data_IF_622740561564
#
_entry.id   IF_622740561564
#
_cell.length_a   1.000
_cell.length_b   1.000
_cell.length_c   1.000
_cell.angle_alpha   90.00
_cell.angle_beta   90.00
_cell.angle_gamma   90.00
#
_symmetry.space_group_name_H-M   'P 1'
#
loop_
_entity.id
_entity.type
_entity.pdbx_description
1 polymer ?
#
# COMPACT_ATOMS: atom_id res chain seq x y z
N UNK A 1 15.82 -53.97 -31.44
CA UNK A 1 16.63 -53.65 -31.97
C UNK A 1 17.43 -52.36 -31.61
N UNK A 2 18.81 -52.78 -31.64
CA UNK A 2 19.88 -51.22 -31.49
C UNK A 2 19.61 -50.32 -30.18
N UNK A 3 20.52 -50.25 -28.96
CA UNK A 3 20.26 -49.20 -28.03
C UNK A 3 21.23 -48.16 -28.75
N UNK A 4 21.81 -46.63 -28.21
CA UNK A 4 22.91 -46.21 -27.99
C UNK A 4 22.32 -45.34 -26.85
N UNK A 5 23.20 -45.66 -25.55
CA UNK A 5 23.52 -44.94 -24.88
C UNK A 5 24.76 -43.94 -24.86
N UNK A 6 24.27 -42.75 -24.76
CA UNK A 6 25.78 -41.68 -24.52
C UNK A 6 26.43 -41.42 -23.08
N UNK A 7 27.08 -42.38 -22.55
CA UNK A 7 27.86 -42.05 -21.36
C UNK A 7 29.42 -41.20 -22.08
N UNK A 8 29.15 -39.76 -21.01
CA UNK A 8 30.58 -38.97 -20.88
C UNK A 8 31.34 -39.14 -19.79
N UNK A 9 32.05 -39.93 -19.84
CA UNK A 9 33.12 -39.41 -18.85
C UNK A 9 34.21 -38.96 -18.92
N UNK A 10 34.40 -37.42 -17.76
CA UNK A 10 35.58 -36.67 -17.82
C UNK A 10 35.70 -37.13 -15.81
N UNK A 11 36.63 -37.94 -15.69
CA UNK A 11 37.44 -37.44 -14.60
C UNK A 11 39.24 -36.31 -14.69
N UNK A 12 39.02 -35.89 -13.33
CA UNK A 12 40.73 -35.35 -13.26
C UNK A 12 41.00 -34.99 -11.78
N UNK A 13 41.80 -35.60 -11.17
CA UNK A 13 42.64 -35.56 -10.21
C UNK A 13 42.09 -34.35 -8.83
N UNK A 14 42.43 -35.58 -7.71
CA UNK A 14 42.52 -34.91 -6.31
C UNK A 14 43.80 -34.14 -6.23
N UNK A 15 44.46 -33.15 -5.12
CA UNK A 15 45.34 -32.58 -5.13
C UNK A 15 45.12 -32.18 -3.15
N UNK A 16 46.19 -32.52 -3.05
CA UNK A 16 46.20 -33.49 -1.37
C UNK A 16 46.81 -31.65 -0.59
N UNK A 17 46.31 -31.93 0.56
CA UNK A 17 46.73 -30.88 1.69
C UNK A 17 48.10 -31.00 2.07
N UNK A 18 48.50 -29.87 2.20
CA UNK A 18 50.32 -29.66 2.97
C UNK A 18 50.10 -28.43 4.11
N UNK A 19 50.34 -28.40 5.50
CA UNK A 19 50.44 -27.85 6.38
C UNK A 19 51.81 -27.56 6.72
N UNK A 20 51.84 -26.63 7.98
CA UNK A 20 52.97 -26.20 8.81
C UNK A 20 53.65 -24.70 7.57
N UNK A 21 54.24 -23.43 8.04
CA UNK A 21 53.86 -22.36 9.17
C UNK A 21 54.31 -21.32 9.19
N UNK A 22 54.44 -20.14 9.96
CA UNK A 22 54.24 -19.97 11.48
C UNK A 22 54.18 -18.06 11.34
N UNK A 23 53.66 -18.09 12.51
CA UNK A 23 53.59 -16.42 13.22
C UNK A 23 52.86 -15.17 11.90
N UNK A 24 52.29 -14.24 12.51
CA UNK A 24 52.21 -13.41 13.62
C UNK A 24 50.75 -12.83 14.43
N UNK A 25 50.30 -12.92 15.55
CA UNK A 25 49.54 -11.94 16.11
C UNK A 25 49.99 -10.74 16.04
N UNK A 26 48.73 -9.82 16.81
CA UNK A 26 48.03 -9.38 17.62
C UNK A 26 46.48 -8.86 16.54
N UNK A 27 45.53 -9.38 17.38
CA UNK A 27 44.18 -9.26 18.55
C UNK A 27 43.74 -7.77 18.66
N UNK A 28 42.66 -7.96 18.40
CA UNK A 28 41.60 -6.91 18.99
C UNK A 28 40.83 -7.89 19.25
N UNK A 29 39.84 -8.41 20.89
CA UNK A 29 39.27 -8.78 21.58
C UNK A 29 37.93 -8.50 21.42
N UNK A 30 36.99 -9.25 21.42
CA UNK A 30 35.31 -9.28 21.75
C UNK A 30 34.82 -10.41 22.95
N UNK A 31 34.86 -9.82 23.70
CA UNK A 31 34.36 -10.85 24.96
C UNK A 31 32.94 -10.42 25.04
N UNK A 32 32.57 -12.08 25.31
CA UNK A 32 31.29 -12.76 25.25
C UNK A 32 30.97 -13.39 26.20
N UNK A 33 30.79 -13.32 27.19
CA UNK A 33 29.71 -14.53 28.25
C UNK A 33 30.21 -13.23 29.55
N UNK A 34 29.00 -13.72 30.47
CA UNK A 34 27.59 -15.25 30.47
C UNK A 34 26.54 -15.06 31.59
N UNK A 35 25.58 -15.34 31.13
CA UNK A 35 24.37 -16.04 32.02
C UNK A 35 23.19 -14.79 32.90
N UNK A 36 22.36 -15.51 32.36
CA UNK A 36 21.23 -15.61 33.61
C UNK A 36 20.12 -16.89 33.28
N UNK A 37 20.38 -18.09 33.31
CA UNK A 37 18.70 -18.97 33.41
C UNK A 37 17.56 -18.73 34.44
N UNK A 38 16.63 -18.48 34.14
CA UNK A 38 15.14 -18.78 35.00
C UNK A 38 14.57 -19.70 34.75
N UNK A 39 14.42 -20.81 35.66
CA UNK A 39 13.31 -22.13 35.20
C UNK A 39 11.89 -21.96 34.56
N UNK A 40 11.03 -22.53 33.91
CA UNK A 40 9.50 -22.95 34.04
C UNK A 40 9.39 -22.92 35.23
N UNK A 41 8.16 -22.49 35.60
CA UNK A 41 7.12 -23.88 37.02
C UNK A 41 5.87 -23.99 36.79
N UNK A 42 5.83 -24.81 36.02
CA UNK A 42 4.32 -25.23 36.01
C UNK A 42 3.76 -25.29 37.36
N UNK A 43 2.29 -24.97 37.68
CA UNK A 43 1.19 -25.61 38.79
C UNK A 43 -0.21 -25.76 38.09
N UNK A 44 -0.66 -27.08 38.05
CA UNK A 44 -1.79 -27.21 38.10
C UNK A 44 -2.81 -27.19 38.99
N UNK A 45 -3.90 -27.13 38.72
CA UNK A 45 -5.16 -27.86 39.76
C UNK A 45 -6.64 -27.94 39.34
N UNK A 46 -7.43 -28.52 38.68
CA UNK A 46 -8.63 -28.90 38.71
C UNK A 46 -9.71 -28.25 39.03
N UNK A 47 -10.92 -27.94 38.04
CA UNK A 47 -11.92 -28.43 38.10
C UNK A 47 -12.73 -28.82 39.32
N UNK A 48 -14.17 -28.35 39.17
CA UNK A 48 -15.39 -28.91 38.93
C UNK A 48 -16.39 -28.01 38.67
N UNK A 49 -17.88 -28.12 38.06
CA UNK A 49 -17.85 -29.99 37.67
C UNK A 49 -19.23 -29.67 36.82
N UNK A 50 -19.56 -30.45 35.77
CA UNK A 50 -20.94 -30.67 35.38
C UNK A 50 -21.88 -30.48 35.60
N UNK A 51 -23.05 -30.04 34.49
CA UNK A 51 -24.06 -31.13 34.18
C UNK A 51 -24.93 -30.82 33.08
N UNK A 52 -26.01 -31.80 32.53
CA UNK A 52 -26.51 -32.43 31.26
C UNK A 52 -28.09 -32.31 31.45
N UNK A 53 -28.39 -32.39 30.45
CA UNK A 53 -30.10 -32.32 30.37
C UNK A 53 -30.78 -31.32 29.36
N UNK A 54 -31.15 -30.83 27.81
CA UNK A 54 -32.54 -31.75 27.86
C UNK A 54 -33.40 -31.77 28.28
N UNK A 55 -35.00 -31.75 27.66
CA UNK A 55 -35.37 -31.19 25.98
C UNK A 55 -36.91 -30.65 26.41
N UNK A 56 -37.00 -29.83 25.47
CA UNK A 56 -38.84 -30.41 24.52
C UNK A 56 -38.97 -29.27 23.52
N UNK A 57 -39.87 -29.72 23.21
CA UNK A 57 -40.25 -29.36 21.19
C UNK A 57 -42.06 -28.22 21.59
N UNK A 58 -42.01 -27.47 20.50
CA UNK A 58 -43.31 -26.80 19.98
C UNK A 58 -43.14 -25.87 19.42
N UNK A 59 -43.85 -25.53 18.09
CA UNK A 59 -44.66 -26.71 17.74
C UNK A 59 -45.66 -25.57 16.62
N UNK A 60 -45.56 -25.69 15.63
CA UNK A 60 -46.65 -25.09 14.65
C UNK A 60 -47.19 -23.81 13.83
N UNK A 61 -47.22 -23.44 12.81
CA UNK A 61 -47.92 -23.35 11.92
C UNK A 61 -49.49 -21.74 12.36
N UNK A 62 -50.11 -21.20 11.60
CA UNK A 62 -50.49 -21.32 10.06
C UNK A 62 -51.07 -19.59 9.12
N UNK A 63 -50.61 -19.94 7.75
CA UNK A 63 -51.29 -19.40 6.42
C UNK A 63 -52.20 -18.29 6.54
N UNK A 64 -52.11 -17.46 5.90
CA UNK A 64 -53.21 -17.10 4.32
C UNK A 64 -52.44 -16.72 3.19
N UNK A 65 -52.81 -17.21 2.41
CA UNK A 65 -52.82 -16.43 1.20
C UNK A 65 -53.88 -15.41 0.66
N UNK A 66 -53.51 -14.57 -0.27
CA UNK A 66 -54.69 -14.58 -1.56
C UNK A 66 -54.22 -13.28 -2.12
N UNK A 67 -55.14 -13.26 -3.49
CA UNK A 67 -54.49 -13.21 -5.11
C UNK A 67 -55.30 -11.37 -5.42
N UNK A 68 -54.18 -11.08 -6.05
CA UNK A 68 -54.08 -9.90 -6.99
C UNK A 68 -55.79 -9.50 -8.18
N UNK A 69 -55.16 -8.12 -8.49
CA UNK A 69 -55.39 -7.66 -10.05
C UNK A 69 -56.98 -6.75 -9.82
N UNK A 70 -56.88 -5.28 -10.59
CA UNK A 70 -57.57 -4.27 -10.96
C UNK A 70 -58.82 -3.98 -9.87
N UNK A 71 -59.23 -2.40 -10.63
CA UNK A 71 -59.53 -1.80 -11.51
C UNK A 71 -59.35 -0.10 -11.37
N UNK A 72 -59.54 0.69 -12.57
CA UNK A 72 -60.33 1.63 -13.17
C UNK A 72 -60.00 3.59 -11.89
N UNK A 73 -60.26 4.59 -13.13
CA UNK A 73 -60.13 5.61 -12.93
C UNK A 73 -61.38 6.43 -12.15
N UNK A 74 -61.19 7.74 -11.95
CA UNK A 74 -62.10 8.76 -11.83
C UNK A 74 -61.19 9.81 -11.49
N UNK A 75 -61.10 10.76 -12.36
CA UNK A 75 -60.42 12.38 -12.24
C UNK A 75 -61.44 13.26 -11.63
N UNK A 76 -61.09 14.53 -10.34
CA UNK A 76 -61.81 15.38 -10.45
C UNK A 76 -60.38 16.85 -9.72
N UNK A 77 -60.04 18.03 -10.94
CA UNK A 77 -59.55 18.96 -10.35
C UNK A 77 -59.81 19.75 -8.67
N UNK A 78 -58.92 20.24 -8.50
CA UNK A 78 -58.72 21.42 -7.51
C UNK A 78 -57.60 21.96 -6.60
N UNK A 79 -57.57 23.52 -7.35
CA UNK A 79 -56.83 24.43 -6.75
C UNK A 79 -55.09 24.08 -6.04
N UNK A 80 -54.61 25.32 -6.86
CA UNK A 80 -52.71 25.22 -6.19
C UNK A 80 -53.22 25.58 -4.85
N UNK A 81 -51.85 25.21 -4.44
CA UNK A 81 -50.89 25.82 -3.46
C UNK A 81 -49.72 24.93 -2.76
N UNK A 82 -48.91 25.49 -2.83
CA UNK A 82 -47.50 25.42 -1.89
C UNK A 82 -46.48 25.48 -2.53
N UNK A 83 -45.55 26.50 -2.16
CA UNK A 83 -43.79 26.74 -1.45
C UNK A 83 -42.94 26.17 -2.87
N UNK A 84 -42.46 26.43 -2.98
CA UNK A 84 -41.12 26.31 -3.66
C UNK A 84 -40.44 25.09 -2.89
N UNK A 85 -39.49 24.39 -3.08
CA UNK A 85 -38.94 23.65 -2.58
C UNK A 85 -37.69 24.40 -2.45
N UNK A 86 -37.32 24.42 -1.04
CA UNK A 86 -35.87 24.92 -0.69
C UNK A 86 -34.81 24.11 -1.36
N UNK A 87 -34.18 24.53 -2.40
CA UNK A 87 -33.02 24.12 -3.53
C UNK A 87 -31.68 23.81 -2.41
N UNK A 88 -32.03 22.33 -2.24
CA UNK A 88 -30.97 21.51 -1.46
C UNK A 88 -29.79 21.06 -2.11
N UNK A 89 -29.17 22.36 -1.77
CA UNK A 89 -28.04 22.43 -1.82
C UNK A 89 -27.24 22.14 -0.73
N UNK A 90 -27.13 20.36 -0.71
CA UNK A 90 -26.62 19.82 0.25
C UNK A 90 -24.59 20.27 0.24
N UNK A 91 -24.91 21.02 1.26
CA UNK A 91 -23.34 21.46 1.36
C UNK A 91 -22.76 20.56 1.86
N UNK A 92 -22.47 19.11 1.89
CA UNK A 92 -21.64 18.43 2.83
C UNK A 92 -20.77 18.75 3.62
N UNK A 93 -21.19 18.73 4.66
CA UNK A 93 -20.09 18.77 5.89
C UNK A 93 -19.18 18.12 5.79
N UNK A 94 -17.76 18.50 5.67
CA UNK A 94 -16.73 17.46 5.39
C UNK A 94 -16.67 17.11 7.52
N UNK A 95 -16.01 16.09 7.21
CA UNK A 95 -15.37 15.49 8.69
C UNK A 95 -14.08 16.32 9.60
N UNK A 96 -14.20 16.69 10.37
CA UNK A 96 -13.14 17.12 10.79
C UNK A 96 -11.56 16.76 10.27
N UNK A 97 -10.79 18.21 10.08
CA UNK A 97 -9.40 17.57 9.22
C UNK A 97 -9.64 17.59 8.12
N UNK A 98 -10.52 17.06 7.27
CA UNK A 98 -10.70 16.74 5.51
C UNK A 98 -10.41 17.61 5.16
N UNK A 99 -10.06 17.55 3.54
CA UNK A 99 -9.76 19.29 3.13
C UNK A 99 -11.09 19.13 1.74
N UNK A 100 -11.87 19.97 1.32
CA UNK A 100 -12.35 20.54 0.56
C UNK A 100 -11.22 20.25 -1.09
N UNK A 101 -11.96 19.08 -1.87
CA UNK A 101 -10.95 19.02 -3.35
C UNK A 101 -10.89 20.12 -4.01
N UNK A 102 -11.85 21.05 -4.00
CA UNK A 102 -11.96 22.30 -4.65
C UNK A 102 -11.46 23.01 -4.23
N UNK A 103 -10.55 22.80 -3.19
CA UNK A 103 -9.51 23.57 -2.87
C UNK A 103 -8.07 23.62 -3.15
N UNK A 104 -7.44 22.60 -3.33
CA UNK A 104 -6.33 21.75 -3.47
C UNK A 104 -6.03 22.67 -4.60
N UNK A 105 -4.59 23.37 -4.17
CA UNK A 105 -3.96 24.36 -5.62
C UNK A 105 -3.03 23.38 -6.33
N UNK A 106 -2.77 23.10 -7.44
CA UNK A 106 -1.97 22.24 -8.75
C UNK A 106 -0.87 23.73 -8.84
N UNK A 107 0.40 23.48 -8.80
CA UNK A 107 1.61 23.94 -8.94
C UNK A 107 2.62 23.31 -9.98
N UNK A 108 4.30 23.47 -9.85
CA UNK A 108 4.92 23.17 -10.70
C UNK A 108 6.17 23.50 -9.80
N UNK A 109 7.41 22.37 -9.75
CA UNK A 109 8.54 22.76 -9.24
C UNK A 109 9.49 22.37 -10.77
N UNK A 110 10.89 22.83 -10.63
CA UNK A 110 11.61 22.76 -11.54
C UNK A 110 13.09 22.09 -10.30
N UNK A 111 13.61 20.89 -9.82
CA UNK A 111 14.57 20.69 -9.50
C UNK A 111 15.95 20.95 -10.73
N UNK A 112 16.56 22.11 -10.18
CA UNK A 112 17.98 22.27 -10.66
C UNK A 112 18.69 21.58 -10.58
N UNK A 113 19.04 20.36 -10.04
CA UNK A 113 20.25 19.47 -9.98
C UNK A 113 20.43 18.40 -11.16
N UNK A 114 18.78 18.06 -12.08
CA UNK A 114 18.80 17.35 -13.02
C UNK A 114 17.85 18.07 -14.53
N UNK A 115 17.21 19.17 -14.35
CA UNK A 115 16.38 20.19 -14.78
C UNK A 115 14.63 19.29 -14.81
N UNK A 116 14.72 18.55 -14.07
CA UNK A 116 13.44 18.11 -14.05
C UNK A 116 12.15 19.11 -13.66
N UNK A 117 11.47 19.01 -14.02
CA UNK A 117 10.58 19.54 -13.80
C UNK A 117 9.11 18.58 -13.13
N UNK A 118 8.62 18.99 -11.77
CA UNK A 118 7.98 17.99 -11.32
C UNK A 118 6.70 19.03 -11.06
N UNK A 119 5.32 17.81 -11.35
CA UNK A 119 4.30 18.46 -10.80
C UNK A 119 3.61 18.51 -9.31
N UNK A 120 3.15 19.86 -8.57
CA UNK A 120 3.02 19.97 -7.15
C UNK A 120 1.48 19.80 -6.65
N UNK A 121 0.65 19.77 -5.55
CA UNK A 121 -0.05 19.79 -5.22
C UNK A 121 -0.25 19.92 -4.00
N UNK A 122 -1.11 21.27 -3.30
CA UNK A 122 -0.90 21.55 -1.90
C UNK A 122 -2.21 21.58 -1.30
N UNK A 123 -2.51 20.06 -0.91
CA UNK A 123 -3.69 19.55 -0.05
C UNK A 123 -3.70 20.01 1.41
N UNK A 124 -4.74 21.09 1.83
CA UNK A 124 -4.31 21.68 3.15
C UNK A 124 -3.45 22.49 3.39
N UNK A 125 -2.51 21.96 4.63
CA UNK A 125 -1.58 23.10 4.49
C UNK A 125 -0.64 22.61 3.72
N UNK A 126 0.03 21.28 3.57
CA UNK A 126 0.94 20.57 2.96
C UNK A 126 1.22 20.78 1.61
N UNK A 127 2.32 21.00 1.01
CA UNK A 127 2.52 20.69 -0.41
C UNK A 127 3.12 19.33 -0.57
N UNK A 128 2.64 18.87 -1.61
CA UNK A 128 2.98 17.78 -1.89
C UNK A 128 3.87 17.41 -3.34
N UNK A 129 4.90 16.93 -3.90
CA UNK A 129 5.36 16.75 -5.09
C UNK A 129 3.72 15.53 -6.08
N UNK A 130 3.61 15.72 -6.30
CA UNK A 130 2.25 14.79 -7.37
C UNK A 130 2.96 13.69 -8.23
N UNK A 131 4.08 13.86 -8.73
CA UNK A 131 4.92 12.59 -9.20
C UNK A 131 5.86 12.26 -8.84
N UNK A 132 6.48 11.04 -8.83
CA UNK A 132 7.57 10.05 -7.96
C UNK A 132 8.89 11.31 -8.47
N UNK A 133 9.69 11.05 -7.34
CA UNK A 133 11.16 11.49 -7.69
C UNK A 133 11.49 11.16 -8.48
N UNK A 134 12.27 11.41 -9.49
CA UNK A 134 13.36 10.69 -10.89
C UNK A 134 14.68 11.05 -10.34
N UNK A 135 15.29 11.74 -9.53
CA UNK A 135 16.19 12.04 -9.58
C UNK A 135 17.48 11.20 -9.43
N UNK A 136 18.70 10.86 -10.07
CA UNK A 136 19.38 9.49 -10.64
C UNK A 136 20.38 9.86 -9.34
N UNK A 137 20.65 8.59 -8.41
CA UNK A 137 21.58 8.09 -7.58
C UNK A 137 22.09 6.87 -7.77
N UNK A 138 23.37 6.88 -7.70
CA UNK A 138 24.60 6.05 -8.21
C UNK A 138 24.09 4.13 -7.67
N UNK A 139 22.79 3.60 -6.32
CA UNK A 139 22.10 2.78 -6.24
C UNK A 139 20.97 3.06 -6.01
N UNK A 140 19.64 4.46 -6.47
CA UNK A 140 18.39 4.23 -6.75
C UNK A 140 18.35 3.42 -8.27
N UNK A 141 17.13 2.36 -8.67
CA UNK A 141 16.50 1.63 -9.51
C UNK A 141 15.46 2.27 -10.23
N UNK A 142 15.50 1.80 -11.39
CA UNK A 142 13.99 1.74 -12.19
C UNK A 142 13.23 0.58 -11.97
N UNK A 143 12.25 0.78 -11.58
CA UNK A 143 11.36 -0.86 -11.54
C UNK A 143 11.82 -1.57 -12.77
N UNK A 144 12.34 -2.85 -13.14
CA UNK A 144 12.87 -3.57 -13.71
C UNK A 144 13.62 -3.08 -14.56
N UNK A 145 14.85 -2.24 -14.01
CA UNK A 145 15.66 -1.89 -14.15
C UNK A 145 15.41 -0.81 -16.21
N UNK A 146 14.49 -0.76 -16.19
CA UNK A 146 13.49 -0.20 -17.61
C UNK A 146 13.67 1.38 -17.44
N UNK A 147 14.33 2.15 -18.14
CA UNK A 147 14.42 3.64 -18.45
C UNK A 147 12.99 4.55 -18.16
N UNK A 148 12.03 3.63 -19.11
CA UNK A 148 11.03 3.89 -19.14
C UNK A 148 9.78 3.67 -18.10
N UNK A 149 10.06 2.81 -17.21
CA UNK A 149 9.56 2.79 -15.80
C UNK A 149 9.71 3.98 -14.88
N UNK A 150 10.99 4.48 -15.04
CA UNK A 150 11.82 5.19 -14.15
C UNK A 150 11.30 6.77 -15.00
N UNK A 151 10.77 6.79 -15.98
CA UNK A 151 10.14 8.00 -16.61
C UNK A 151 8.34 7.97 -15.86
N UNK A 152 8.24 6.73 -16.33
CA UNK A 152 6.72 6.83 -15.55
C UNK A 152 6.56 6.86 -14.17
N UNK A 153 7.31 5.69 -13.28
CA UNK A 153 6.96 5.40 -11.88
C UNK A 153 7.88 5.90 -11.06
N UNK A 154 9.14 7.13 -11.62
CA UNK A 154 10.08 7.66 -10.87
C UNK A 154 11.08 6.23 -10.23
N UNK A 155 11.99 6.86 -9.89
CA UNK A 155 13.04 5.62 -9.03
C UNK A 155 13.03 5.36 -7.40
N UNK A 156 13.02 4.18 -7.67
CA UNK A 156 13.33 3.47 -5.83
C UNK A 156 14.70 3.77 -5.70
N UNK A 157 14.55 3.82 -4.15
CA UNK A 157 15.85 4.27 -3.49
C UNK A 157 15.46 4.02 -1.96
N UNK A 158 16.99 3.43 -1.61
CA UNK A 158 16.52 2.85 -0.51
C UNK A 158 16.53 3.68 0.71
N UNK A 159 16.25 3.85 2.46
CA UNK A 159 15.96 4.66 3.06
C UNK A 159 17.20 5.62 3.10
N UNK A 160 18.55 5.42 3.06
CA UNK A 160 19.35 6.27 3.31
C UNK A 160 19.66 7.03 1.62
N UNK A 161 19.35 6.83 0.84
CA UNK A 161 19.03 7.53 -0.58
C UNK A 161 17.84 8.34 -0.63
N UNK A 162 16.77 7.94 0.16
CA UNK A 162 15.59 8.74 0.30
C UNK A 162 15.78 9.99 1.24
N UNK A 163 16.56 9.72 1.98
CA UNK A 163 17.02 10.90 3.30
C UNK A 163 17.93 12.12 2.41
N UNK A 164 18.71 11.94 1.42
CA UNK A 164 19.46 12.80 0.58
C UNK A 164 18.49 12.92 -0.95
N UNK A 165 17.73 12.37 -1.49
CA UNK A 165 17.07 12.55 -2.65
C UNK A 165 16.18 13.94 -3.17
N UNK A 166 15.71 14.38 -1.77
CA UNK A 166 14.93 15.20 -1.99
C UNK A 166 15.75 16.32 -2.11
N UNK A 167 15.04 17.78 -2.81
CA UNK A 167 16.24 19.06 -3.49
C UNK A 167 16.07 20.07 -2.25
N UNK A 168 16.47 21.05 -2.53
CA UNK A 168 16.40 21.94 -1.41
C UNK A 168 15.29 22.34 -1.31
N UNK A 169 14.69 23.13 -0.24
CA UNK A 169 13.46 23.35 0.24
C UNK A 169 12.04 22.50 0.54
N UNK A 170 12.72 20.79 0.15
CA UNK A 170 11.82 19.80 0.24
C UNK A 170 12.43 18.39 1.00
N UNK A 171 11.53 18.05 1.71
CA UNK A 171 11.77 16.97 2.80
C UNK A 171 11.31 15.73 2.38
N UNK A 172 11.88 14.91 2.69
CA UNK A 172 11.30 13.42 2.75
C UNK A 172 9.81 13.05 4.04
N UNK A 173 8.50 13.00 3.92
CA UNK A 173 7.79 13.21 4.33
C UNK A 173 7.79 12.16 5.90
N UNK A 174 7.86 12.50 6.68
CA UNK A 174 7.27 11.91 8.65
C UNK A 174 6.12 10.98 8.09
N UNK A 175 5.57 10.03 9.60
CA UNK A 175 4.78 9.75 9.83
C UNK A 175 3.17 10.76 10.12
N UNK A 176 3.49 12.05 10.47
CA UNK A 176 2.42 13.03 11.17
C UNK A 176 2.01 13.66 9.68
N UNK A 177 2.99 13.77 8.26
CA UNK A 177 2.66 14.01 7.41
C UNK A 177 1.48 13.26 6.23
N UNK A 178 1.95 12.06 6.56
CA UNK A 178 0.95 10.87 6.49
C UNK A 178 -0.62 10.98 6.53
N UNK A 179 -0.40 10.74 8.03
CA UNK A 179 -1.55 11.39 8.78
C UNK A 179 -2.02 12.21 8.54
N UNK A 180 -1.76 13.23 8.06
CA UNK A 180 -2.56 14.30 8.18
C UNK A 180 -3.11 14.36 6.51
N UNK A 181 -2.38 13.47 5.62
CA UNK A 181 -2.61 13.46 3.89
C UNK A 181 -3.86 12.59 4.13
N UNK A 182 -3.58 11.19 4.91
CA UNK A 182 -5.14 10.24 5.04
C UNK A 182 -5.89 10.80 5.89
N UNK A 183 -6.15 11.53 6.48
CA UNK A 183 -7.10 12.66 7.19
C UNK A 183 -7.92 13.49 6.63
N UNK A 184 -6.93 14.26 5.53
CA UNK A 184 -7.55 15.24 4.37
C UNK A 184 -7.99 14.85 3.53
N UNK A 185 -7.38 13.61 2.90
CA UNK A 185 -7.98 12.68 1.57
C UNK A 185 -9.28 12.18 1.81
N UNK A 186 -9.85 12.27 3.24
CA UNK A 186 -10.84 11.21 3.56
C UNK A 186 -11.09 10.24 4.07
N UNK A 187 -9.97 9.93 5.23
CA UNK A 187 -10.29 9.19 6.43
C UNK A 187 -9.61 8.05 5.64
N UNK A 188 -9.67 6.73 6.50
CA UNK A 188 -9.20 5.37 6.25
C UNK A 188 -10.71 4.98 4.89
N UNK A 189 -11.23 4.91 5.16
CA UNK A 189 -12.40 4.69 4.29
C UNK A 189 -12.37 5.20 2.61
N UNK A 190 -11.92 6.25 2.75
CA UNK A 190 -12.22 6.57 1.14
C UNK A 190 -10.54 7.68 1.06
N UNK A 191 -9.78 7.66 1.60
CA UNK A 191 -7.93 8.36 1.11
C UNK A 191 -7.50 7.42 -0.05
N UNK A 192 -7.60 6.25 0.18
CA UNK A 192 -6.82 5.13 -0.96
C UNK A 192 -7.47 5.56 -2.12
N UNK A 193 -8.84 5.92 -2.75
CA UNK A 193 -9.56 5.79 -3.85
C UNK A 193 -9.60 7.25 -4.54
N UNK A 194 -9.16 8.24 -3.11
CA UNK A 194 -8.88 9.62 -3.72
C UNK A 194 -7.44 10.34 -3.45
N UNK A 195 -6.92 9.20 -3.60
CA UNK A 195 -4.85 9.23 -3.26
C UNK A 195 -4.40 8.26 -4.68
N UNK A 196 -5.19 7.23 -5.13
CA UNK A 196 -4.39 6.72 -6.12
C UNK A 196 -4.72 7.45 -7.31
N UNK A 197 -3.94 7.29 -8.84
CA UNK A 197 -3.64 7.48 -9.69
C UNK A 197 -5.19 7.21 -10.51
N UNK A 198 -5.67 8.09 -11.42
CA UNK A 198 -6.81 7.19 -12.15
C UNK A 198 -6.22 6.64 -14.20
N UNK A 199 -5.12 5.81 -13.60
CA UNK A 199 -4.42 5.56 -14.52
C UNK A 199 -4.58 3.98 -14.55
N UNK A 200 -4.79 3.08 -15.75
CA UNK A 200 -4.28 1.83 -15.73
C UNK A 200 -3.80 0.52 -15.48
N UNK A 201 -2.50 1.45 -14.75
CA UNK A 201 -1.46 0.74 -14.11
C UNK A 201 -2.07 0.55 -12.88
N UNK A 202 -3.03 0.63 -12.34
CA UNK A 202 -3.49 -0.44 -11.30
C UNK A 202 -3.80 -1.29 -11.81
N UNK A 203 -3.47 -2.85 -11.22
CA UNK A 203 -4.28 -3.75 -11.40
C UNK A 203 -5.92 -3.93 -10.74
N UNK A 204 -6.80 -4.49 -11.83
CA UNK A 204 -8.25 -4.92 -11.57
C UNK A 204 -8.43 -5.90 -11.29
N UNK A 205 -9.22 -6.35 -10.60
CA UNK A 205 -9.77 -8.15 -10.30
C UNK A 205 -11.07 -7.69 -10.85
N UNK A 206 -11.03 -8.77 -12.16
CA UNK A 206 -11.43 -9.50 -12.94
C UNK A 206 -11.76 -10.73 -13.08
N UNK A 207 -13.17 -11.07 -12.92
CA UNK A 207 -14.00 -12.42 -12.65
C UNK A 207 -14.63 -12.33 -14.11
N UNK A 208 -14.86 -13.70 -14.60
CA UNK A 208 -15.55 -14.44 -15.24
C UNK A 208 -16.88 -15.15 -14.47
N UNK A 209 -18.07 -14.51 -14.66
CA UNK A 209 -19.76 -14.33 -13.76
C UNK A 209 -20.12 -16.44 -14.64
N UNK A 210 -21.22 -16.76 -14.13
CA UNK A 210 -21.71 -17.78 -14.90
C UNK A 210 -22.46 -17.66 -16.11
N UNK A 211 -22.14 -16.56 -16.63
CA UNK A 211 -22.67 -16.35 -17.85
C UNK A 211 -21.68 -16.14 -18.86
N UNK A 212 -20.42 -16.80 -18.84
CA UNK A 212 -19.40 -15.90 -19.36
C UNK A 212 -19.27 -14.13 -19.82
N UNK A 213 -19.84 -13.70 -18.67
CA UNK A 213 -19.44 -11.95 -18.71
C UNK A 213 -18.03 -11.55 -17.98
N UNK A 214 -17.25 -10.86 -18.13
CA UNK A 214 -16.24 -10.38 -17.47
C UNK A 214 -16.80 -9.05 -16.44
N UNK A 215 -16.95 -9.10 -15.21
CA UNK A 215 -17.22 -8.69 -14.07
C UNK A 215 -15.97 -8.18 -13.18
N UNK A 216 -15.92 -6.74 -13.04
CA UNK A 216 -14.43 -6.49 -12.42
C UNK A 216 -15.01 -5.58 -11.09
N UNK A 217 -14.25 -5.88 -10.17
CA UNK A 217 -14.60 -5.54 -8.52
C UNK A 217 -14.42 -4.46 -8.99
N UNK A 218 -15.21 -2.98 -8.29
CA UNK A 218 -15.25 -1.92 -8.25
C UNK A 218 -14.04 -1.39 -6.94
N UNK A 219 -14.57 -2.03 -6.05
CA UNK A 219 -13.16 -1.52 -4.97
C UNK A 219 -11.54 -1.98 -5.57
N UNK A 220 -11.40 -2.50 -6.79
CA UNK A 220 -9.54 -2.73 -7.20
C UNK A 220 -9.81 -2.06 -8.29
N UNK A 221 -7.99 -1.50 -8.42
CA UNK A 221 -8.04 -0.89 -9.63
C UNK A 221 -7.73 0.45 -9.64
N UNK A 222 -8.12 1.51 -10.52
CA UNK A 222 -7.46 3.01 -10.28
C UNK A 222 -8.23 3.71 -9.47
N UNK A 223 -7.59 5.02 -8.86
CA UNK A 223 -8.56 5.87 -7.99
C UNK A 223 -9.36 7.14 -9.08
N UNK A 224 -9.42 8.10 -8.55
CA UNK A 224 -10.47 8.97 -8.68
C UNK A 224 -9.22 10.42 -8.83
N UNK A 225 -8.17 10.20 -8.15
CA UNK A 225 -7.22 11.28 -8.12
C UNK A 225 -8.14 12.68 -7.44
N UNK A 226 -8.42 12.90 -6.82
CA UNK A 226 -9.62 13.91 -5.78
C UNK A 226 -8.72 14.38 -5.73
N UNK A 227 -7.72 14.47 -4.95
CA UNK A 227 -6.98 15.29 -4.41
C UNK A 227 -5.89 15.81 -5.44
N UNK A 228 -5.28 15.62 -6.94
CA UNK A 228 -4.56 15.46 -7.35
C UNK A 228 -3.10 14.63 -6.67
N UNK A 229 -3.22 14.16 -6.08
CA UNK A 229 -1.90 13.30 -5.49
C UNK A 229 -0.82 12.84 -6.60
N UNK A 230 -1.94 11.54 -6.96
CA UNK A 230 -1.45 10.66 -8.48
C UNK A 230 -0.65 9.80 -7.54
N UNK A 231 -0.73 8.96 -6.65
CA UNK A 231 -0.24 7.98 -6.45
C UNK A 231 -0.24 6.87 -7.62
N UNK A 232 0.91 6.49 -8.09
CA UNK A 232 1.41 5.93 -9.33
C UNK A 232 2.00 4.53 -8.07
N UNK A 233 1.29 2.79 -8.94
CA UNK A 233 1.77 1.82 -8.02
C UNK A 233 3.12 0.74 -8.74
N UNK A 234 3.90 1.74 -8.02
CA UNK A 234 5.75 1.25 -8.95
C UNK A 234 5.83 -0.09 -7.67
N UNK A 235 5.47 -0.20 -6.83
CA UNK A 235 5.49 -1.70 -6.35
C UNK A 235 6.77 -1.22 -5.43
N UNK A 236 7.94 -2.22 -5.26
CA UNK A 236 9.61 -1.98 -4.61
C UNK A 236 10.01 -2.70 -5.22
N UNK A 237 11.65 -2.74 -5.19
CA UNK A 237 12.63 -3.57 -5.26
C UNK A 237 12.97 -3.95 -4.10
N UNK A 238 13.68 -5.13 -3.98
CA UNK A 238 14.18 -6.23 -3.44
C UNK A 238 15.38 -6.92 -3.32
N UNK A 239 16.83 -6.25 -2.90
CA UNK A 239 18.11 -6.61 -3.41
C UNK A 239 17.97 -7.32 -2.42
N UNK A 240 17.38 -8.32 -1.45
CA UNK A 240 17.93 -9.54 -0.67
C UNK A 240 17.38 -10.69 -1.99
N UNK A 241 16.15 -10.53 -2.36
CA UNK A 241 15.50 -11.51 -3.51
C UNK A 241 16.16 -11.43 -4.62
N UNK A 242 16.64 -10.29 -4.68
CA UNK A 242 17.28 -9.49 -6.36
C UNK A 242 16.08 -9.45 -7.36
N UNK A 243 14.63 -8.79 -7.20
CA UNK A 243 13.55 -8.84 -7.42
C UNK A 243 12.84 -7.76 -7.50
N UNK A 244 12.15 -7.07 -8.41
CA UNK A 244 10.88 -6.22 -8.21
C UNK A 244 9.33 -7.17 -7.95
N UNK A 245 8.45 -6.22 -6.85
CA UNK A 245 7.31 -6.88 -6.68
C UNK A 245 6.24 -6.01 -6.16
N UNK A 246 5.23 -6.56 -6.40
CA UNK A 246 4.03 -5.40 -5.95
C UNK A 246 3.52 -4.37 -7.42
N UNK A 247 4.56 -3.89 -8.16
CA UNK A 247 3.85 -3.43 -9.47
C UNK A 247 2.43 -3.65 -9.63
N UNK A 248 1.67 -2.34 -10.12
CA UNK A 248 0.11 -2.49 -10.34
C UNK A 248 -0.74 -2.78 -9.46
N UNK A 249 -0.19 -3.33 -8.20
CA UNK A 249 -0.78 -3.54 -6.92
C UNK A 249 -0.72 -2.82 -5.89
N UNK A 250 0.37 -2.00 -5.81
CA UNK A 250 0.88 -1.30 -4.84
C UNK A 250 1.77 0.26 -5.10
N UNK A 251 1.30 0.86 -4.56
CA UNK A 251 2.35 2.14 -4.63
C UNK A 251 2.37 2.29 -2.83
N UNK A 252 4.42 2.57 -2.41
CA UNK A 252 5.15 2.64 -1.44
C UNK A 252 5.68 4.34 -1.55
N UNK A 253 5.82 4.52 -0.36
CA UNK A 253 6.41 5.87 0.21
C UNK A 253 7.35 6.21 1.31
N UNK A 254 8.50 6.73 1.06
CA UNK A 254 9.04 6.38 1.92
C UNK A 254 8.82 7.51 3.01
N UNK A 255 9.24 6.79 4.35
CA UNK A 255 9.02 7.88 5.39
C UNK A 255 10.62 8.56 6.10
N UNK A 256 10.76 9.56 6.85
CA UNK A 256 12.06 9.62 7.51
C UNK A 256 11.43 9.29 9.43
N UNK A 257 10.34 8.44 9.28
CA UNK A 257 9.51 7.78 10.81
C UNK A 257 10.26 6.47 11.24
N UNK A 258 11.29 6.45 12.18
CA UNK A 258 11.48 4.96 12.79
C UNK A 258 10.33 4.30 13.44
N UNK A 259 9.85 3.52 13.31
CA UNK A 259 8.76 3.01 14.30
C UNK A 259 9.33 2.38 16.02
N UNK A 260 8.38 1.76 16.57
CA UNK A 260 8.72 1.53 17.49
C UNK A 260 9.81 -0.05 18.10
N UNK A 261 10.02 -0.87 16.75
CA UNK A 261 10.56 -1.85 16.90
C UNK A 261 12.02 -1.71 16.12
N UNK A 262 11.89 -0.54 15.81
CA UNK A 262 13.42 0.53 15.37
C UNK A 262 13.75 0.16 13.41
N UNK A 263 12.45 -0.22 12.82
CA UNK A 263 12.79 -0.28 11.62
C UNK A 263 11.83 1.48 10.90
N UNK A 264 12.62 1.68 9.88
CA UNK A 264 11.43 2.68 9.13
C UNK A 264 10.38 2.14 8.71
N UNK A 265 8.98 3.60 8.65
CA UNK A 265 7.95 3.50 8.21
C UNK A 265 7.19 3.83 6.40
N UNK A 266 6.97 3.34 5.84
CA UNK A 266 6.48 3.91 4.71
C UNK A 266 4.59 3.77 5.16
N UNK A 267 4.28 4.66 4.07
CA UNK A 267 3.31 4.61 4.09
C UNK A 267 2.57 3.73 2.55
N UNK A 268 1.61 2.75 2.39
CA UNK A 268 1.03 2.49 1.61
C UNK A 268 -0.53 2.75 1.12
N UNK A 269 -0.29 2.23 -0.17
CA UNK A 269 -1.94 2.46 -0.76
C UNK A 269 -1.94 1.09 -1.82
N UNK A 270 -2.60 0.69 -1.61
CA UNK A 270 -3.17 -0.47 -2.86
C UNK A 270 -4.51 -0.44 -3.83
N UNK A 271 -4.43 -1.45 -4.55
CA UNK A 271 -4.78 -1.29 -5.71
C UNK A 271 -6.83 -1.94 -5.33
N UNK A 272 -6.82 -2.65 -3.86
CA UNK A 272 -8.11 -3.18 -2.96
C UNK A 272 -8.52 -1.89 -1.83
N UNK A 273 -8.35 -0.75 -2.42
CA UNK A 273 -8.83 0.36 -1.74
C UNK A 273 -7.81 0.46 -0.23
N UNK A 274 -6.86 -0.52 -0.03
CA UNK A 274 -6.21 -0.35 1.40
C UNK A 274 -5.04 0.80 1.56
N UNK A 275 -5.12 1.77 2.35
CA UNK A 275 -4.17 2.93 2.78
C UNK A 275 -3.61 2.87 4.36
N UNK A 276 -2.20 2.72 4.57
CA UNK A 276 -2.11 2.85 5.88
C UNK A 276 -0.50 2.98 5.89
N UNK A 277 -0.02 3.22 7.01
CA UNK A 277 1.24 3.08 7.37
C UNK A 277 1.66 2.03 8.36
N UNK A 278 3.36 1.14 7.98
CA UNK A 278 3.59 0.01 8.37
C UNK A 278 5.31 0.03 8.88
N UNK A 279 5.71 -0.42 9.42
CA UNK A 279 7.08 -0.98 9.06
C UNK A 279 7.34 -1.85 7.94
N UNK A 280 8.86 -1.48 7.84
CA UNK A 280 9.59 -2.18 6.39
C UNK A 280 11.23 -2.25 6.59
N UNK A 281 12.09 -2.80 6.17
CA UNK A 281 13.25 -3.04 5.91
C UNK A 281 13.84 -2.06 5.49
N UNK A 282 14.58 -0.98 5.75
CA UNK A 282 15.57 0.06 5.33
C UNK A 282 16.36 -0.17 4.04
N UNK A 283 16.35 -1.24 3.60
CA UNK A 283 17.24 -1.83 2.58
C UNK A 283 16.20 -1.76 0.81
N UNK A 284 15.12 -2.04 1.24
CA UNK A 284 14.10 -2.03 -0.13
C UNK A 284 14.17 -0.79 -0.40
N UNK A 285 13.96 -0.55 -2.14
CA UNK A 285 13.70 -0.03 -2.89
C UNK A 285 12.42 0.58 -2.91
N UNK A 286 12.33 1.87 -2.51
CA UNK A 286 10.63 2.57 -2.67
C UNK A 286 10.56 3.83 -3.08
N UNK A 287 9.77 4.38 -3.61
CA UNK A 287 9.28 5.77 -4.38
C UNK A 287 9.62 6.83 -2.93
N UNK A 288 10.39 7.75 -3.56
CA UNK A 288 10.26 8.90 -2.85
C UNK A 288 9.12 10.19 -2.90
N UNK A 289 8.74 11.11 -2.34
CA UNK A 289 7.48 11.90 -2.69
C UNK A 289 7.66 12.64 -1.61
N UNK A 290 8.45 13.73 -2.40
CA UNK A 290 8.55 15.08 -1.39
C UNK A 290 7.54 15.97 -0.72
N UNK A 291 7.86 16.35 0.03
CA UNK A 291 6.50 17.63 0.84
C UNK A 291 7.84 18.65 1.14
N UNK A 292 6.79 20.02 1.66
CA UNK A 292 6.97 21.00 2.00
C UNK A 292 5.83 21.23 2.96
#
# INVERSE_FOLDING_TARGET
MKNFYFLCFVAFLIVACGKESSSTSPEVENDYSSNSEIALSSSDVTTSSESKGQDDQKGSSSSNENVAVSSSSISEIGLSSSIAEPNSSSTMVLAEGQVDPSTVVKGSFVDVRDNKTYKTVKIGNQTWMAENLNFALDSSYCYNDSIEYCDKYGRLYSLDQAKIACPEGWRLPDSTDFHNLIIAAGGKDNSAISLKSRTEDWDTLCEYDDYDQLVCREDYGPGNDLYGFNALPAGYWDPWYQEYRFHKMTAYFWSLTIGDIGLPITLFIQYYNDVGIRDIFDYIGLSVRCIK
#
